data_IF_425885278181
#
_entry.id   IF_425885278181
#
_cell.length_a   1.000
_cell.length_b   1.000
_cell.length_c   1.000
_cell.angle_alpha   90.00
_cell.angle_beta   90.00
_cell.angle_gamma   90.00
#
_symmetry.space_group_name_H-M   'P 1'
#
loop_
_entity.id
_entity.type
_entity.pdbx_description
1 polymer ?
#
# COMPACT_ATOMS: atom_id res chain seq x y z
N UNK A 1 -51.30 0.00 7.52
CA UNK A 1 -50.58 1.21 7.98
C UNK A 1 -49.33 0.30 9.34
N UNK A 2 -50.06 0.25 10.45
CA UNK A 2 -49.52 -0.62 11.34
C UNK A 2 -48.58 -1.78 11.11
N UNK A 3 -49.03 -2.59 10.47
CA UNK A 3 -48.29 -3.80 10.72
C UNK A 3 -47.22 -3.39 9.57
N UNK A 4 -46.91 -2.85 8.61
CA UNK A 4 -46.04 -2.33 7.86
C UNK A 4 -44.95 -1.44 8.74
N UNK A 5 -45.14 -0.65 9.44
CA UNK A 5 -44.37 -0.59 10.87
C UNK A 5 -43.36 -1.56 11.50
N UNK A 6 -44.42 -2.34 12.23
CA UNK A 6 -44.02 -3.14 12.91
C UNK A 6 -42.74 -4.36 11.83
N UNK A 7 -42.55 -4.33 10.74
CA UNK A 7 -42.21 -5.18 9.73
C UNK A 7 -40.74 -4.81 9.53
N UNK A 8 -41.19 -3.40 9.61
CA UNK A 8 -39.72 -2.49 9.30
C UNK A 8 -38.94 -2.73 10.42
N UNK A 9 -39.20 -1.94 11.80
CA UNK A 9 -38.38 -2.20 12.66
C UNK A 9 -37.71 -3.47 13.43
N UNK A 10 -38.80 -4.27 13.08
CA UNK A 10 -38.05 -5.92 13.15
C UNK A 10 -37.13 -6.42 12.30
N UNK A 11 -37.10 -5.99 11.41
CA UNK A 11 -35.51 -6.28 10.38
C UNK A 11 -34.56 -5.48 10.45
N UNK A 12 -34.57 -3.63 10.70
CA UNK A 12 -33.87 -3.26 11.41
C UNK A 12 -32.93 -3.69 12.83
N UNK A 13 -34.06 -4.40 13.60
CA UNK A 13 -33.28 -5.15 14.90
C UNK A 13 -32.15 -6.15 14.39
N UNK A 14 -32.63 -7.26 13.83
CA UNK A 14 -32.18 -8.42 13.09
C UNK A 14 -30.87 -8.29 12.15
N UNK A 15 -30.47 -6.86 11.44
CA UNK A 15 -29.49 -6.65 10.90
C UNK A 15 -28.62 -6.27 11.60
N UNK A 16 -28.89 -5.49 13.02
CA UNK A 16 -28.07 -4.36 14.12
C UNK A 16 -27.42 -5.97 14.84
N UNK A 17 -28.07 -6.92 14.77
CA UNK A 17 -27.22 -8.34 15.21
C UNK A 17 -26.45 -9.34 14.58
N UNK A 18 -26.21 -8.89 13.23
CA UNK A 18 -25.31 -9.38 12.30
C UNK A 18 -23.76 -8.10 11.95
N UNK A 19 -23.36 -7.32 12.51
CA UNK A 19 -22.35 -6.50 12.99
C UNK A 19 -21.72 -6.54 14.71
N UNK A 20 -21.00 -7.40 14.46
CA UNK A 20 -19.64 -7.50 15.79
C UNK A 20 -20.10 -7.72 17.22
N UNK A 21 -20.88 -8.90 17.52
CA UNK A 21 -20.13 -9.38 18.58
C UNK A 21 -19.33 -10.94 18.64
N UNK A 22 -17.90 -10.50 18.75
CA UNK A 22 -16.48 -11.37 18.58
C UNK A 22 -15.75 -10.62 18.81
N UNK A 23 -15.13 -10.29 20.22
CA UNK A 23 -14.02 -9.61 20.33
C UNK A 23 -12.71 -10.87 20.43
N UNK A 24 -12.95 -11.48 19.22
CA UNK A 24 -12.14 -12.80 18.86
C UNK A 24 -11.58 -13.23 17.57
N UNK A 25 -11.22 -11.21 16.87
CA UNK A 25 -10.62 -11.16 16.03
C UNK A 25 -9.18 -11.58 17.01
N UNK A 26 -8.32 -12.41 16.06
CA UNK A 26 -6.79 -12.65 16.48
C UNK A 26 -5.95 -11.68 15.72
N UNK A 27 -5.10 -11.39 16.95
CA UNK A 27 -4.24 -9.93 16.38
C UNK A 27 -3.72 -10.24 15.29
N UNK A 28 -3.75 -9.71 14.08
CA UNK A 28 -2.96 -9.85 13.14
C UNK A 28 -1.73 -10.16 13.12
N UNK A 29 -1.00 -11.41 13.86
CA UNK A 29 0.25 -11.41 14.16
C UNK A 29 1.06 -11.63 12.45
N UNK A 30 1.26 -10.39 11.76
CA UNK A 30 1.96 -10.30 10.27
C UNK A 30 3.55 -11.05 11.09
N UNK A 31 3.29 -12.80 10.63
CA UNK A 31 4.43 -13.45 11.56
C UNK A 31 5.63 -13.41 10.03
N UNK A 32 4.88 -12.51 8.89
CA UNK A 32 6.04 -12.46 7.71
C UNK A 32 6.76 -11.63 7.91
N UNK A 33 7.93 -12.32 8.83
CA UNK A 33 9.20 -11.63 9.31
C UNK A 33 9.29 -10.50 8.79
N UNK A 34 9.64 -9.49 9.76
CA UNK A 34 9.58 -7.89 9.60
C UNK A 34 11.28 -7.61 9.39
N UNK A 35 11.21 -8.06 7.77
CA UNK A 35 12.25 -7.45 6.79
C UNK A 35 11.80 -6.90 6.28
N UNK A 36 12.36 -5.72 6.59
CA UNK A 36 12.25 -3.81 6.09
C UNK A 36 13.00 -4.34 4.78
N UNK A 37 12.08 -3.99 3.23
CA UNK A 37 12.47 -4.46 2.29
C UNK A 37 13.88 -3.33 2.06
N UNK A 38 15.06 -4.09 1.62
CA UNK A 38 15.60 -3.30 1.55
C UNK A 38 16.07 -3.05 0.18
N UNK A 39 15.78 -1.82 -0.36
CA UNK A 39 15.72 -1.14 -2.21
C UNK A 39 17.24 -1.15 -2.40
N UNK A 40 17.42 -2.35 -2.74
CA UNK A 40 18.93 -2.25 -3.59
C UNK A 40 19.39 -1.40 -4.51
N UNK A 41 19.74 -0.10 -4.86
CA UNK A 41 19.78 0.85 -6.14
C UNK A 41 21.49 1.20 -5.96
N UNK A 42 21.75 1.79 -7.00
CA UNK A 42 23.21 1.99 -7.32
C UNK A 42 23.13 3.32 -6.24
N UNK A 43 24.19 3.96 -5.48
CA UNK A 43 24.39 5.04 -4.43
C UNK A 43 24.47 6.28 -5.49
N UNK A 44 24.46 6.25 -6.93
CA UNK A 44 24.81 7.37 -7.58
C UNK A 44 22.77 7.85 -7.49
N UNK A 45 22.14 6.78 -8.04
CA UNK A 45 20.55 6.45 -8.22
C UNK A 45 20.35 6.99 -7.13
N UNK A 46 20.64 6.38 -5.96
CA UNK A 46 19.79 6.83 -4.56
C UNK A 46 20.43 7.95 -4.26
N UNK A 47 20.79 9.05 -4.32
CA UNK A 47 21.75 10.29 -4.36
C UNK A 47 20.60 10.84 -4.89
N UNK A 48 20.53 10.67 -6.82
CA UNK A 48 19.75 11.55 -7.74
C UNK A 48 18.48 11.45 -7.19
N UNK A 49 17.49 10.52 -7.08
CA UNK A 49 16.80 10.13 -5.90
C UNK A 49 16.14 10.68 -5.15
N UNK A 50 17.33 11.20 -3.86
CA UNK A 50 16.99 11.81 -2.93
C UNK A 50 16.92 13.79 -3.24
N UNK A 51 18.02 14.19 -4.15
CA UNK A 51 18.38 14.76 -5.19
C UNK A 51 17.08 15.75 -5.63
N UNK A 52 16.43 15.24 -5.84
CA UNK A 52 15.09 15.25 -6.94
C UNK A 52 13.96 15.15 -5.68
N UNK A 53 13.99 15.02 -4.18
CA UNK A 53 13.35 15.45 -3.51
C UNK A 53 11.96 13.82 -3.51
N UNK A 54 12.59 12.49 -3.92
CA UNK A 54 12.00 11.69 -4.17
C UNK A 54 12.47 10.06 -3.07
N UNK A 55 11.70 9.44 -3.12
CA UNK A 55 11.61 8.36 -2.22
C UNK A 55 11.90 7.36 -2.94
N UNK A 56 13.00 6.04 -2.42
CA UNK A 56 13.30 5.15 -3.10
C UNK A 56 11.81 3.57 -2.57
N UNK A 57 11.52 3.21 -3.38
CA UNK A 57 10.63 2.40 -3.22
C UNK A 57 11.27 1.16 -4.27
N UNK A 58 10.61 -0.33 -3.66
CA UNK A 58 10.64 -1.57 -4.11
C UNK A 58 9.64 -2.05 -5.32
N UNK A 59 9.85 -2.14 -6.28
CA UNK A 59 8.54 -2.64 -7.09
C UNK A 59 8.96 -4.19 -7.60
N UNK A 60 8.01 -4.64 -7.46
CA UNK A 60 7.65 -6.17 -7.99
C UNK A 60 7.20 -6.09 -9.63
N UNK A 61 8.41 -6.37 -10.60
CA UNK A 61 7.99 -6.74 -11.39
C UNK A 61 7.07 -7.70 -12.38
N UNK A 62 6.79 -8.00 -13.73
CA UNK A 62 5.79 -9.05 -13.64
C UNK A 62 6.55 -10.65 -13.64
N UNK A 63 7.81 -10.04 -14.26
CA UNK A 63 8.73 -11.98 -14.10
C UNK A 63 9.34 -12.47 -11.94
N UNK A 64 8.71 -11.41 -11.39
CA UNK A 64 8.79 -12.13 -9.65
C UNK A 64 9.89 -11.24 -9.52
N UNK A 65 10.44 -10.75 -10.29
CA UNK A 65 12.37 -9.79 -9.70
C UNK A 65 11.04 -8.45 -8.86
N UNK A 66 12.06 -8.18 -7.78
CA UNK A 66 11.95 -6.65 -7.12
C UNK A 66 12.99 -5.73 -7.48
N UNK A 67 12.53 -4.74 -8.45
CA UNK A 67 13.44 -3.83 -8.52
C UNK A 67 13.62 -2.25 -7.80
N UNK A 68 14.47 -1.51 -7.60
CA UNK A 68 14.44 -0.26 -6.52
C UNK A 68 14.06 0.45 -7.61
N UNK A 69 12.82 1.59 -7.47
CA UNK A 69 12.20 2.61 -8.35
C UNK A 69 12.75 4.17 -7.28
N UNK A 70 12.58 4.93 -8.00
CA UNK A 70 12.39 6.75 -7.21
C UNK A 70 11.21 6.74 -7.35
N UNK A 71 10.04 6.88 -6.04
CA UNK A 71 8.78 8.06 -6.09
C UNK A 71 9.07 9.30 -6.38
N UNK A 72 9.11 10.10 -7.01
CA UNK A 72 9.18 11.68 -6.55
C UNK A 72 7.89 11.83 -6.45
N UNK A 73 8.12 13.39 -6.22
CA UNK A 73 6.97 13.86 -5.60
C UNK A 73 5.75 14.73 -6.47
N UNK A 74 5.99 14.36 -7.86
CA UNK A 74 4.70 14.86 -8.86
C UNK A 74 4.68 13.43 -9.17
N UNK A 75 4.60 12.08 -8.78
CA UNK A 75 3.67 10.51 -8.58
C UNK A 75 4.77 9.90 -9.63
N UNK A 76 5.59 10.45 -10.55
CA UNK A 76 6.67 9.38 -11.35
C UNK A 76 7.34 8.53 -10.40
N UNK A 77 7.51 7.54 -11.21
CA UNK A 77 8.26 6.41 -10.48
C UNK A 77 9.21 6.00 -11.41
N UNK A 78 10.46 5.95 -11.32
CA UNK A 78 11.87 5.77 -11.79
C UNK A 78 12.48 4.84 -11.59
N UNK A 79 13.26 3.59 -12.91
CA UNK A 79 14.12 2.87 -12.31
C UNK A 79 15.44 3.21 -12.91
N UNK A 80 16.45 2.69 -12.19
CA UNK A 80 18.05 3.20 -11.83
C UNK A 80 18.47 3.69 -12.85
N UNK A 81 18.25 3.37 -14.54
CA UNK A 81 18.75 3.67 -15.18
C UNK A 81 18.21 5.19 -16.19
N UNK A 82 16.62 5.37 -15.52
CA UNK A 82 16.05 6.74 -16.31
C UNK A 82 16.52 8.15 -15.16
N UNK A 83 16.92 7.56 -14.22
CA UNK A 83 17.20 8.23 -12.29
C UNK A 83 18.13 8.79 -12.88
N UNK A 84 19.35 8.03 -13.22
CA UNK A 84 21.03 8.37 -13.29
C UNK A 84 21.06 9.24 -15.01
N UNK A 85 20.48 8.70 -16.24
CA UNK A 85 20.62 9.25 -17.44
C UNK A 85 19.82 11.00 -16.49
N UNK A 86 18.97 11.13 -16.05
CA UNK A 86 18.50 12.24 -15.89
C UNK A 86 17.08 12.09 -16.31
N UNK A 87 16.81 11.25 -17.79
CA UNK A 87 15.22 11.67 -18.17
C UNK A 87 13.80 11.01 -17.36
N UNK A 88 14.15 11.30 -16.00
CA UNK A 88 12.60 10.79 -15.47
C UNK A 88 12.87 11.86 -14.15
N UNK A 89 13.73 12.75 -13.81
CA UNK A 89 13.69 13.72 -13.08
C UNK A 89 13.05 15.27 -13.05
N UNK A 90 13.74 14.88 -14.98
CA UNK A 90 13.46 16.49 -15.62
C UNK A 90 12.13 16.34 -16.01
#
# INVERSE_FOLDING_TARGET
>A
MKAATFLIVATTLLLAGCSGHGDDDPPQQATAAHVSPRVEMSGMAEQVCSNAGGTLALSRQLDGSSVGMCQLANGRRCGENALVSGSCVR
#
